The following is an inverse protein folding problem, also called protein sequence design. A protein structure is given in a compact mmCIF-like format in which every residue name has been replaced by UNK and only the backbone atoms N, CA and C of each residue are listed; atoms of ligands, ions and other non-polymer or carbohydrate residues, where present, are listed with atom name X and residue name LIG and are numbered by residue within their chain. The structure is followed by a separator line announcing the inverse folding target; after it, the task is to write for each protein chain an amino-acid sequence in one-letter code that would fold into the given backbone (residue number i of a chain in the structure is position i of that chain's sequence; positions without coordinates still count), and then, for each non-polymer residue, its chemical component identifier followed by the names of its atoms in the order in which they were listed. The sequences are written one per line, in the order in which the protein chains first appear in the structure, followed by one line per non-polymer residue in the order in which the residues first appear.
data_IF_239625081181
#
_entry.id   IF_239625081181
#
_cell.length_a   1.000
_cell.length_b   1.000
_cell.length_c   1.000
_cell.angle_alpha   90.00
_cell.angle_beta   90.00
_cell.angle_gamma   90.00
#
_symmetry.space_group_name_H-M   'P 1'
#
loop_
_entity.id
_entity.type
_entity.pdbx_description
1 polymer ?
#
# COMPACT_ATOMS: atom_id res chain seq x y z
N UNK A 1 -2.34 -8.26 -27.56
CA UNK A 1 -2.94 -9.09 -26.75
C UNK A 1 -2.60 -8.31 -25.54
N UNK A 2 -3.24 -7.63 -24.42
CA UNK A 2 -2.76 -7.60 -23.70
C UNK A 2 -2.32 -8.28 -22.76
N UNK A 3 -1.09 -8.87 -22.86
CA UNK A 3 -0.01 -9.72 -21.75
C UNK A 3 -0.49 -9.05 -20.06
N UNK A 4 -1.80 -8.99 -19.66
CA UNK A 4 -1.54 -8.37 -18.26
C UNK A 4 -0.72 -9.27 -17.44
N UNK A 5 0.21 -8.14 -17.15
CA UNK A 5 1.71 -8.72 -15.91
C UNK A 5 0.83 -9.15 -14.40
N UNK A 6 0.65 -10.56 -14.92
CA UNK A 6 0.43 -11.92 -13.43
C UNK A 6 1.01 -11.24 -12.66
N UNK A 7 0.63 -10.55 -11.58
CA UNK A 7 1.87 -10.56 -10.67
C UNK A 7 1.87 -11.12 -9.51
N UNK A 8 3.07 -12.27 -10.00
CA UNK A 8 3.37 -13.50 -9.43
C UNK A 8 4.01 -13.21 -7.99
N UNK A 9 2.60 -13.62 -6.88
CA UNK A 9 3.15 -13.91 -5.74
C UNK A 9 4.73 -14.48 -5.62
N UNK A 10 5.62 -14.29 -4.47
CA UNK A 10 6.46 -15.00 -4.17
C UNK A 10 6.17 -16.24 -3.33
N UNK A 11 6.93 -17.08 -3.64
CA UNK A 11 6.61 -18.42 -2.99
C UNK A 11 7.18 -18.61 -1.68
N UNK A 12 5.83 -19.09 -0.53
CA UNK A 12 6.01 -19.00 1.07
C UNK A 12 6.00 -18.31 1.73
N UNK A 13 5.51 -16.25 0.85
CA UNK A 13 4.75 -15.09 1.30
C UNK A 13 4.18 -15.05 1.41
N UNK A 14 3.09 -14.41 2.71
CA UNK A 14 1.53 -13.81 2.43
C UNK A 14 1.27 -12.55 2.63
N UNK A 15 0.72 -11.89 1.98
CA UNK A 15 0.56 -10.93 1.31
C UNK A 15 0.35 -10.21 3.16
N UNK A 16 0.79 -9.22 3.46
CA UNK A 16 0.23 -8.22 4.85
C UNK A 16 -0.22 -7.08 4.68
N UNK A 17 -1.20 -6.70 5.37
CA UNK A 17 -2.47 -5.66 5.32
C UNK A 17 -2.05 -5.11 6.29
N UNK A 18 -1.35 -3.69 6.05
CA UNK A 18 -1.37 -3.22 7.69
C UNK A 18 -1.80 -1.72 7.46
N UNK A 19 -2.60 -1.38 8.41
CA UNK A 19 -3.17 -0.19 8.83
C UNK A 19 -2.81 1.25 9.52
N UNK A 20 -2.42 2.27 9.22
CA UNK A 20 -1.82 3.26 10.11
C UNK A 20 -3.21 4.09 10.50
N UNK A 21 -3.04 4.50 11.12
CA UNK A 21 -4.25 5.78 11.22
C UNK A 21 -2.86 7.12 12.08
N UNK A 22 -3.31 7.41 10.64
CA UNK A 22 -2.31 8.83 10.51
C UNK A 22 -2.36 10.04 11.38
N UNK A 23 -3.27 9.89 12.18
CA UNK A 23 -3.63 11.12 13.38
C UNK A 23 -3.38 11.11 14.61
N UNK A 24 -2.59 9.35 15.19
CA UNK A 24 -2.24 9.41 16.69
C UNK A 24 -1.01 9.63 16.86
N UNK A 25 -0.29 10.05 18.32
CA UNK A 25 0.64 10.33 18.72
C UNK A 25 0.84 12.18 18.60
N UNK A 26 1.47 12.31 17.15
CA UNK A 26 1.67 13.39 16.71
C UNK A 26 2.00 13.59 15.36
N UNK A 27 1.04 13.22 14.80
CA UNK A 27 0.86 13.03 13.32
C UNK A 27 2.04 11.68 12.41
N UNK A 28 2.66 11.09 13.40
CA UNK A 28 3.68 10.02 12.77
C UNK A 28 3.16 9.26 11.91
N UNK A 29 2.60 8.93 12.01
CA UNK A 29 1.60 8.06 11.02
C UNK A 29 1.97 8.74 9.73
N UNK A 30 2.40 9.61 9.23
CA UNK A 30 2.43 10.20 8.06
C UNK A 30 4.07 10.03 7.65
N UNK A 31 4.49 9.66 8.61
CA UNK A 31 6.62 9.40 8.30
C UNK A 31 6.11 8.01 7.76
N UNK A 32 5.58 6.98 8.11
CA UNK A 32 4.92 5.71 7.85
C UNK A 32 4.02 5.64 6.50
N UNK A 33 3.60 6.36 6.17
CA UNK A 33 2.83 5.97 5.00
C UNK A 33 4.01 6.69 4.03
N UNK A 34 4.61 7.61 4.30
CA UNK A 34 5.50 8.43 3.48
C UNK A 34 7.11 7.38 3.10
N UNK A 35 7.04 6.52 3.96
CA UNK A 35 8.15 5.09 3.79
C UNK A 35 7.98 4.01 3.07
N UNK A 36 6.50 3.92 2.93
CA UNK A 36 5.56 2.47 2.66
C UNK A 36 5.81 2.91 1.67
N UNK A 37 5.38 4.25 0.85
CA UNK A 37 5.20 4.57 -0.37
C UNK A 37 6.83 4.83 -1.57
N UNK A 38 8.00 4.84 -0.70
CA UNK A 38 9.30 4.75 -0.70
C UNK A 38 9.62 3.46 -1.10
N UNK A 39 9.78 2.22 -0.07
CA UNK A 39 9.59 0.93 -0.43
C UNK A 39 9.20 -0.20 -0.94
N UNK A 40 7.45 0.24 -1.53
CA UNK A 40 6.49 -0.73 -2.18
C UNK A 40 6.28 -0.07 -3.04
N UNK A 41 5.45 -0.56 -3.88
CA UNK A 41 4.72 -0.31 -5.37
C UNK A 41 3.88 0.93 -4.61
N UNK A 42 3.46 2.04 -5.21
CA UNK A 42 2.78 3.06 -4.86
C UNK A 42 1.41 2.73 -5.17
N UNK A 43 0.85 1.32 -6.28
CA UNK A 43 -0.11 0.82 -6.45
C UNK A 43 -0.75 0.02 -5.03
N UNK A 44 0.23 -0.04 -4.10
CA UNK A 44 0.15 -1.01 -2.83
C UNK A 44 0.22 -0.21 -1.53
N UNK A 45 -0.01 1.15 -1.83
CA UNK A 45 0.16 2.05 -0.82
C UNK A 45 -0.83 3.13 -1.05
N UNK A 46 -2.37 3.29 -0.44
CA UNK A 46 -3.88 3.34 -0.31
C UNK A 46 -3.84 5.10 1.26
N UNK A 47 -4.10 6.05 0.63
CA UNK A 47 -4.44 7.10 1.94
C UNK A 47 -5.79 6.55 1.65
N UNK A 48 -6.90 6.04 2.74
CA UNK A 48 -8.26 5.43 2.47
C UNK A 48 -9.03 6.72 2.99
N UNK A 49 -8.37 8.00 3.30
CA UNK A 49 -8.73 9.23 3.81
C UNK A 49 -9.54 10.12 2.70
N UNK A 50 -8.69 9.66 1.13
CA UNK A 50 -8.60 9.99 -0.13
C UNK A 50 -9.33 9.30 -1.11
N UNK A 51 -9.45 7.75 -0.42
CA UNK A 51 -10.07 6.57 -1.08
C UNK A 51 -9.33 5.50 -1.16
N UNK A 52 -10.22 4.60 -1.35
CA UNK A 52 -9.41 3.40 -1.72
C UNK A 52 -8.92 3.31 -2.96
N UNK A 53 -7.66 1.89 -3.75
CA UNK A 53 -7.99 1.84 -4.92
C UNK A 53 -9.13 1.40 -5.45
N UNK A 54 -9.16 1.77 -6.94
CA UNK A 54 -9.81 2.12 -8.10
C UNK A 54 -10.51 0.36 -8.58
N UNK A 55 -11.67 0.09 -8.68
CA UNK A 55 -12.16 -1.02 -9.50
C UNK A 55 -10.82 -1.40 -10.40
N UNK A 56 -10.15 -2.06 -10.32
CA UNK A 56 -9.02 -2.79 -11.90
C UNK A 56 -10.29 -3.20 -13.24
#
# INVERSE_FOLDING_TARGET
SDEAWEAVRPNGCSPLLVFVNSKSGDNQGVKFLRRFKQLLNPAQVFDLIKGGPGPG
#
